data_IF_949719096127
#
_entry.id   IF_949719096127
#
_cell.length_a   1.000
_cell.length_b   1.000
_cell.length_c   1.000
_cell.angle_alpha   90.00
_cell.angle_beta   90.00
_cell.angle_gamma   90.00
#
_symmetry.space_group_name_H-M   'P 1'
#
loop_
_entity.id
_entity.type
_entity.pdbx_description
1 polymer ?
#
# COMPACT_ATOMS: atom_id res chain seq x y z
N UNK A 1 -3.02 13.79 -5.45
CA UNK A 1 -3.01 14.35 -4.32
C UNK A 1 -4.38 14.86 -4.66
N UNK A 2 -5.33 14.27 -5.33
CA UNK A 2 -6.82 14.77 -5.27
C UNK A 2 -7.78 14.23 -4.17
N UNK A 3 -7.80 13.23 -3.34
CA UNK A 3 -8.38 12.89 -2.71
C UNK A 3 -7.85 13.22 -1.48
N UNK A 4 -6.25 13.30 -1.16
CA UNK A 4 -5.65 14.01 0.17
C UNK A 4 -5.84 15.33 0.27
N UNK A 5 -6.32 16.28 -1.12
CA UNK A 5 -6.31 17.64 -0.79
C UNK A 5 -7.88 17.82 -0.19
N UNK A 6 -8.63 16.69 -0.86
CA UNK A 6 -10.26 17.44 -0.49
C UNK A 6 -10.32 16.38 1.22
N UNK A 7 -9.99 15.87 1.65
CA UNK A 7 -10.13 15.32 3.09
C UNK A 7 -9.67 16.01 3.95
N UNK A 8 -8.70 17.06 3.54
CA UNK A 8 -7.66 17.96 4.21
C UNK A 8 -8.46 19.22 4.18
N UNK A 9 -9.13 19.74 3.59
CA UNK A 9 -10.15 20.92 2.81
C UNK A 9 -10.46 21.18 3.86
N UNK A 10 -9.84 22.45 4.88
CA UNK A 10 -11.35 22.85 5.85
C UNK A 10 -12.76 23.52 5.58
N UNK A 11 -12.70 23.98 4.35
CA UNK A 11 -13.48 24.75 3.35
C UNK A 11 -14.67 24.17 2.83
N UNK A 12 -14.56 22.63 2.88
CA UNK A 12 -15.49 21.59 2.33
C UNK A 12 -16.25 21.12 3.34
N UNK A 13 -16.07 21.13 4.86
CA UNK A 13 -16.66 20.60 6.00
C UNK A 13 -16.88 19.04 5.46
N UNK A 14 -16.15 18.08 5.17
CA UNK A 14 -16.15 16.30 4.78
C UNK A 14 -16.31 16.04 6.36
N UNK A 15 -17.65 14.87 6.41
CA UNK A 15 -17.38 14.10 7.71
C UNK A 15 -16.38 13.37 7.60
N UNK A 16 -15.74 13.29 9.05
CA UNK A 16 -14.43 12.54 8.66
C UNK A 16 -13.15 12.98 8.16
N UNK A 17 -13.17 14.59 8.11
CA UNK A 17 -12.13 14.91 7.87
C UNK A 17 -10.69 15.21 8.35
N UNK A 18 -9.61 15.18 7.68
CA UNK A 18 -8.77 15.23 9.02
C UNK A 18 -8.08 16.71 8.90
N UNK A 19 -7.51 17.28 9.82
CA UNK A 19 -7.30 18.47 9.94
C UNK A 19 -5.96 18.93 9.45
N UNK A 20 -5.93 19.96 8.49
CA UNK A 20 -4.58 20.51 8.00
C UNK A 20 -3.48 20.21 8.55
N UNK A 21 -3.37 20.77 9.79
CA UNK A 21 -2.41 20.82 11.00
C UNK A 21 -2.15 19.68 11.41
N UNK A 22 -2.97 18.30 11.12
CA UNK A 22 -2.50 17.01 11.17
C UNK A 22 -1.13 16.53 10.04
N UNK A 23 -1.71 17.03 8.85
CA UNK A 23 -0.73 16.81 8.11
C UNK A 23 0.46 17.44 7.90
N UNK A 24 0.55 18.43 8.26
CA UNK A 24 1.67 18.99 8.55
C UNK A 24 2.65 18.61 9.71
N UNK A 25 2.63 18.14 10.17
CA UNK A 25 3.35 17.73 11.20
C UNK A 25 3.88 16.77 10.78
N UNK A 26 3.43 15.71 9.96
CA UNK A 26 4.13 14.19 9.62
C UNK A 26 3.91 14.28 8.68
N UNK A 27 5.29 14.16 7.55
CA UNK A 27 5.68 14.38 6.52
C UNK A 27 5.78 12.55 5.86
N UNK A 28 5.63 11.58 6.56
CA UNK A 28 5.34 10.30 6.59
C UNK A 28 3.94 9.43 6.91
N UNK A 29 3.03 10.46 6.30
CA UNK A 29 1.76 9.95 6.29
C UNK A 29 1.66 8.35 5.53
N UNK A 30 2.00 8.83 4.50
CA UNK A 30 2.02 7.56 3.32
C UNK A 30 2.60 5.88 4.16
N UNK A 31 3.47 6.23 4.95
CA UNK A 31 3.67 5.30 5.75
C UNK A 31 2.73 4.65 7.16
N UNK A 32 1.92 5.23 6.72
CA UNK A 32 0.90 5.10 8.46
C UNK A 32 -0.66 5.07 7.52
N UNK A 33 -0.80 5.15 6.21
CA UNK A 33 -2.36 4.57 5.75
C UNK A 33 -2.43 3.40 5.93
N UNK A 34 -3.46 3.08 6.14
CA UNK A 34 -4.44 1.48 6.78
C UNK A 34 -4.80 0.90 5.48
N UNK A 35 -5.09 1.34 4.25
CA UNK A 35 -5.60 1.78 3.30
C UNK A 35 -4.77 0.48 2.01
N UNK A 36 -3.95 0.83 2.11
CA UNK A 36 -2.78 0.28 1.27
C UNK A 36 -1.59 -0.57 1.49
N UNK A 37 -1.05 -1.40 1.25
CA UNK A 37 0.60 -1.34 1.56
C UNK A 37 0.86 -1.50 -0.10
N UNK A 38 1.92 -0.93 -0.81
CA UNK A 38 2.87 -0.83 -1.48
C UNK A 38 4.42 -1.14 -1.28
N UNK A 39 4.94 -2.14 -2.16
CA UNK A 39 6.62 -2.47 -1.25
C UNK A 39 7.03 -1.88 -3.07
N UNK A 40 7.50 -0.50 -2.39
CA UNK A 40 8.56 0.12 -3.51
C UNK A 40 9.86 -0.32 -4.44
N UNK A 41 10.22 -0.56 -5.36
CA UNK A 41 11.37 -1.14 -6.18
C UNK A 41 12.64 -0.34 -5.52
N UNK A 42 13.18 -0.98 -4.91
CA UNK A 42 14.19 -0.96 -4.61
C UNK A 42 15.37 -2.11 -4.50
N UNK A 43 16.24 -2.24 -5.60
CA UNK A 43 17.80 -3.03 -5.84
C UNK A 43 17.93 -4.18 -4.39
N UNK A 44 17.42 -3.71 -3.31
CA UNK A 44 17.89 -4.35 -2.15
C UNK A 44 16.31 -5.95 -1.90
N UNK A 45 15.77 -5.29 -2.06
CA UNK A 45 14.31 -5.21 -1.40
C UNK A 45 13.34 -6.49 -2.57
N UNK A 46 13.18 -6.14 -3.73
CA UNK A 46 12.78 -7.23 -4.66
C UNK A 46 13.58 -7.49 -5.83
N UNK A 47 13.01 -8.49 -6.24
CA UNK A 47 13.72 -9.40 -7.42
C UNK A 47 13.43 -8.61 -8.97
N UNK A 48 14.40 -8.56 -9.81
CA UNK A 48 13.88 -7.64 -11.19
C UNK A 48 12.90 -8.46 -11.82
N UNK A 49 12.56 -9.41 -11.65
CA UNK A 49 11.57 -9.93 -12.50
C UNK A 49 10.28 -10.01 -11.49
N UNK A 50 10.41 -9.82 -10.14
CA UNK A 50 9.30 -9.56 -9.53
C UNK A 50 9.01 -7.90 -9.20
N UNK A 51 8.86 -7.25 -10.20
CA UNK A 51 8.83 -5.66 -10.50
C UNK A 51 7.74 -5.48 -11.55
N UNK A 52 7.11 -4.69 -11.29
CA UNK A 52 5.91 -4.01 -12.63
C UNK A 52 5.80 -2.79 -12.38
N UNK A 53 6.67 -1.75 -13.15
CA UNK A 53 6.14 -0.07 -13.13
C UNK A 53 7.16 -0.04 -11.36
N UNK A 54 7.75 -0.34 -11.43
CA UNK A 54 8.50 0.15 -9.95
C UNK A 54 7.68 -0.39 -8.66
N UNK A 55 6.67 -1.43 -9.05
CA UNK A 55 5.95 -1.31 -7.93
C UNK A 55 6.18 -3.33 -7.67
N UNK A 56 7.22 -3.88 -6.42
CA UNK A 56 7.31 -5.12 -6.18
C UNK A 56 5.66 -5.88 -5.98
N UNK A 57 6.10 -6.99 -7.51
CA UNK A 57 4.66 -8.03 -7.17
C UNK A 57 4.88 -8.91 -5.59
N UNK A 58 3.65 -9.08 -5.34
CA UNK A 58 3.48 -10.19 -3.96
C UNK A 58 3.53 -11.50 -4.78
N UNK A 59 3.95 -12.51 -3.60
CA UNK A 59 4.36 -14.01 -4.17
C UNK A 59 3.97 -14.81 -2.80
N UNK A 60 4.27 -15.84 -3.30
CA UNK A 60 4.26 -16.88 -1.79
C UNK A 60 5.46 -16.54 -0.64
N UNK A 61 5.96 -16.26 -1.16
CA UNK A 61 7.52 -15.34 -0.54
C UNK A 61 7.29 -14.26 0.31
N UNK A 62 6.34 -13.30 0.18
CA UNK A 62 6.18 -12.67 0.46
C UNK A 62 4.95 -12.32 1.71
N UNK A 63 4.39 -13.64 1.68
CA UNK A 63 3.16 -13.96 2.53
C UNK A 63 3.10 -13.76 3.90
N UNK A 64 4.36 -14.66 3.88
CA UNK A 64 4.63 -14.44 5.69
C UNK A 64 5.05 -12.89 6.09
N UNK A 65 5.28 -12.23 5.06
CA UNK A 65 5.91 -10.50 5.77
C UNK A 65 4.39 -9.66 5.84
N UNK A 66 3.50 -9.80 4.64
CA UNK A 66 2.61 -9.33 4.28
C UNK A 66 1.22 -9.84 5.01
N UNK A 67 1.47 -10.75 5.81
CA UNK A 67 -0.11 -10.97 6.81
C UNK A 67 0.53 -10.19 8.18
N UNK A 68 1.33 -10.03 8.37
CA UNK A 68 1.51 -9.19 10.03
C UNK A 68 1.23 -7.66 9.73
N UNK A 69 1.36 -7.06 8.75
CA UNK A 69 1.04 -5.32 8.37
C UNK A 69 0.01 -4.93 8.76
N UNK A 70 0.16 -3.58 9.43
CA UNK A 70 -1.31 -3.45 9.44
C UNK A 70 -2.87 -2.78 8.76
N UNK A 71 -2.24 -2.70 7.60
CA UNK A 71 -2.93 -2.52 5.99
C UNK A 71 -4.01 -3.61 5.99
N UNK A 72 -5.09 -3.04 5.32
CA UNK A 72 -6.37 -3.52 5.02
C UNK A 72 -5.88 -4.17 3.95
N UNK A 73 -5.40 -3.84 2.80
CA UNK A 73 -5.15 -4.09 1.40
C UNK A 73 -3.96 -4.10 1.57
N UNK A 74 -3.25 -4.99 0.25
CA UNK A 74 -1.90 -5.30 -0.37
C UNK A 74 -2.15 -5.14 -2.05
N UNK A 75 -0.65 -4.72 -2.08
CA UNK A 75 -0.22 -4.03 -3.96
C UNK A 75 1.01 -4.69 -4.16
N UNK A 76 1.41 -4.93 -5.14
CA UNK A 76 0.84 -5.68 -6.24
C UNK A 76 0.68 -7.23 -6.21
N UNK A 77 -0.17 -7.99 -6.88
CA UNK A 77 -0.11 -9.51 -7.13
C UNK A 77 -0.54 -9.15 -8.67
N UNK A 78 0.05 -10.17 -8.75
CA UNK A 78 0.09 -10.81 -10.63
C UNK A 78 -0.39 -12.25 -11.05
N UNK A 79 -1.12 -12.96 -11.07
CA UNK A 79 -1.57 -14.19 -11.55
C UNK A 79 -0.27 -15.17 -12.22
N UNK A 80 -0.36 -13.84 -13.48
CA UNK A 80 0.36 -14.50 -14.50
C UNK A 80 2.00 -14.72 -14.19
N UNK A 81 2.25 -14.27 -12.92
CA UNK A 81 3.70 -14.50 -12.40
C UNK A 81 4.10 -14.98 -10.96
N UNK A 82 2.97 -15.25 -10.13
CA UNK A 82 2.24 -16.07 -9.10
C UNK A 82 1.76 -16.42 -9.21
N UNK A 83 0.71 -17.44 -9.32
CA UNK A 83 -0.76 -17.43 -9.30
C UNK A 83 -1.07 -18.36 -7.87
N UNK A 84 -0.08 -19.42 -7.44
CA UNK A 84 -0.26 -20.06 -5.87
C UNK A 84 0.10 -19.00 -5.03
N UNK A 85 0.85 -18.02 -5.28
CA UNK A 85 0.22 -17.05 -3.98
C UNK A 85 -0.35 -16.27 -3.85
N UNK A 86 -1.31 -15.79 -5.28
CA UNK A 86 -2.58 -15.19 -5.29
C UNK A 86 -3.34 -15.99 -3.96
N UNK A 87 -4.01 -17.28 -4.89
CA UNK A 87 -4.84 -17.98 -4.49
C UNK A 87 -4.64 -18.29 -2.95
N UNK A 88 -3.32 -18.48 -2.48
CA UNK A 88 -3.06 -19.35 -0.85
C UNK A 88 -3.54 -17.34 -0.19
N UNK A 89 -3.17 -16.60 -0.98
CA UNK A 89 -3.77 -15.43 0.03
C UNK A 89 -5.43 -15.07 0.06
N UNK A 90 -5.50 -15.16 -0.98
CA UNK A 90 -7.67 -15.33 -0.94
C UNK A 90 -7.96 -16.40 0.05
N UNK A 91 -7.44 -17.82 -0.02
CA UNK A 91 -7.70 -18.13 1.26
C UNK A 91 -7.53 -18.66 2.50
N UNK A 92 -6.90 -17.29 2.72
CA UNK A 92 -6.44 -17.00 4.31
C UNK A 92 -7.54 -16.80 4.65
#
# INVERSE_FOLDING_TARGET
>A
MSFQTIISNKFLDIPGRVDPECFKKDLTFQNNFMTRYTKWYDSKNCDENEVRRSICLQNIKTLKIIKNIPHFFVNKFKAGKDFGGLTCWEEY
#
